data_IF_354299741481
#
_entry.id   IF_354299741481
#
_cell.length_a   1.000
_cell.length_b   1.000
_cell.length_c   1.000
_cell.angle_alpha   90.00
_cell.angle_beta   90.00
_cell.angle_gamma   90.00
#
_symmetry.space_group_name_H-M   'P 1'
#
loop_
_entity.id
_entity.type
_entity.pdbx_description
1 polymer ?
#
# COMPACT_ATOMS: atom_id res chain seq x y z
N UNK A 1 11.68 27.14 -15.03
CA UNK A 1 10.64 26.45 -15.64
C UNK A 1 10.51 25.22 -15.72
N UNK A 2 11.35 24.39 -15.83
CA UNK A 2 12.19 22.81 -16.67
C UNK A 2 11.16 21.53 -15.43
N UNK A 3 11.56 21.94 -14.22
CA UNK A 3 11.15 21.10 -13.12
C UNK A 3 9.98 20.92 -12.95
N UNK A 4 9.58 22.05 -12.89
CA UNK A 4 7.12 22.41 -12.37
C UNK A 4 7.19 21.11 -13.57
N UNK A 5 7.91 21.66 -14.91
CA UNK A 5 7.13 20.61 -15.77
C UNK A 5 6.98 19.14 -16.11
N UNK A 6 8.51 18.71 -15.60
CA UNK A 6 8.66 17.08 -15.53
C UNK A 6 8.15 16.70 -14.29
N UNK A 7 7.61 17.93 -13.20
CA UNK A 7 7.00 17.14 -12.07
C UNK A 7 5.67 16.71 -12.56
N UNK A 8 4.95 17.70 -13.25
CA UNK A 8 3.58 18.04 -13.81
C UNK A 8 3.77 16.83 -14.92
N UNK A 9 4.20 16.04 -15.64
CA UNK A 9 4.53 15.38 -16.36
C UNK A 9 4.41 13.57 -15.72
N UNK A 10 5.39 13.40 -14.57
CA UNK A 10 5.73 12.51 -14.18
C UNK A 10 4.44 12.29 -13.24
N UNK A 11 3.45 13.31 -12.38
CA UNK A 11 2.42 12.88 -11.73
C UNK A 11 1.15 12.61 -12.61
N UNK A 12 1.15 13.10 -13.75
CA UNK A 12 0.30 12.76 -14.95
C UNK A 12 -0.07 11.24 -15.05
N UNK A 13 1.61 10.75 -15.35
CA UNK A 13 1.88 9.61 -15.59
C UNK A 13 1.33 8.26 -14.68
N UNK A 14 1.72 8.78 -13.43
CA UNK A 14 1.16 8.21 -11.84
C UNK A 14 0.29 8.31 -11.92
N UNK A 15 -0.75 9.22 -12.21
CA UNK A 15 -2.45 9.54 -11.85
C UNK A 15 -2.74 8.35 -12.72
N UNK A 16 -2.44 8.35 -14.14
CA UNK A 16 -2.83 7.49 -14.96
C UNK A 16 -2.52 5.73 -14.43
N UNK A 17 -1.41 5.56 -13.84
CA UNK A 17 -1.31 4.16 -13.46
C UNK A 17 -2.04 3.61 -12.40
N UNK A 18 -2.26 5.03 -11.29
CA UNK A 18 -2.29 4.07 -10.34
C UNK A 18 -4.24 5.08 -10.06
N UNK A 19 -5.01 5.67 -11.25
CA UNK A 19 -6.19 6.20 -11.14
C UNK A 19 -6.90 5.40 -11.87
N UNK A 20 -6.66 4.54 -12.79
CA UNK A 20 -7.40 3.68 -13.87
C UNK A 20 -7.72 2.09 -13.09
N UNK A 21 -6.59 1.65 -12.44
CA UNK A 21 -7.09 0.56 -11.54
C UNK A 21 -7.67 0.65 -10.01
N UNK A 22 -7.47 1.59 -9.84
CA UNK A 22 -8.06 1.95 -8.27
C UNK A 22 -9.63 2.73 -8.22
N UNK A 23 -9.61 4.01 -9.21
CA UNK A 23 -11.52 4.16 -9.81
C UNK A 23 -11.36 4.70 -8.14
N UNK A 24 -10.88 5.11 -7.29
CA UNK A 24 -10.93 5.88 -5.85
C UNK A 24 -10.60 7.20 -5.99
N UNK A 25 -11.49 8.24 -5.66
CA UNK A 25 -11.98 9.59 -5.39
C UNK A 25 -10.95 10.42 -4.23
N UNK A 26 -10.14 9.11 -3.64
CA UNK A 26 -9.53 10.14 -2.71
C UNK A 26 -8.31 10.26 -3.08
N UNK A 27 -7.83 9.16 -3.94
CA UNK A 27 -6.30 8.77 -4.78
C UNK A 27 -6.10 10.07 -5.32
N UNK A 28 -7.35 10.24 -6.35
CA UNK A 28 -7.23 11.47 -7.22
C UNK A 28 -7.64 13.16 -6.76
N UNK A 29 -8.52 12.95 -5.53
CA UNK A 29 -8.13 14.39 -4.70
C UNK A 29 -7.10 14.48 -3.87
N UNK A 30 -6.21 13.84 -3.52
CA UNK A 30 -5.00 13.82 -3.01
C UNK A 30 -3.81 14.21 -4.07
N UNK A 31 -3.54 13.42 -5.48
CA UNK A 31 -2.75 13.52 -6.26
C UNK A 31 -3.55 15.62 -6.73
N UNK A 32 -4.35 15.92 -6.57
CA UNK A 32 -4.81 17.27 -7.22
C UNK A 32 -4.35 18.16 -5.78
N UNK A 33 -4.75 18.06 -4.94
CA UNK A 33 -3.99 18.40 -3.97
C UNK A 33 -2.32 18.64 -3.38
N UNK A 34 -1.70 18.00 -4.06
CA UNK A 34 -0.35 18.23 -3.62
C UNK A 34 0.32 18.62 -5.03
N UNK A 35 -0.85 18.76 -6.72
CA UNK A 35 -0.18 19.35 -7.34
C UNK A 35 -0.71 21.04 -7.03
N UNK A 36 -2.31 21.25 -6.34
CA UNK A 36 -2.08 22.53 -6.02
C UNK A 36 -0.63 23.13 -5.17
N UNK A 37 0.24 22.25 -4.13
CA UNK A 37 0.63 22.91 -3.15
C UNK A 37 1.89 23.34 -4.03
N UNK A 38 2.35 22.19 -5.00
CA UNK A 38 3.75 22.00 -5.93
C UNK A 38 3.93 23.51 -6.62
N UNK A 39 2.35 24.08 -7.01
CA UNK A 39 2.34 25.22 -8.04
C UNK A 39 2.44 26.34 -7.36
N UNK A 40 2.20 26.75 -6.01
CA UNK A 40 2.23 27.97 -5.10
C UNK A 40 3.72 28.61 -4.69
N UNK A 41 3.79 29.61 -4.95
CA UNK A 41 5.29 30.51 -4.50
C UNK A 41 5.11 30.53 -3.20
N UNK A 42 6.71 30.28 -2.39
CA UNK A 42 6.75 29.89 -1.23
C UNK A 42 7.71 30.78 -0.39
N UNK A 43 7.09 31.07 0.65
CA UNK A 43 7.71 31.93 1.67
C UNK A 43 8.11 31.19 2.57
N UNK A 44 9.23 31.59 3.15
CA UNK A 44 9.79 30.22 4.20
C UNK A 44 9.20 30.12 5.22
N UNK A 45 7.92 30.45 5.83
CA UNK A 45 6.90 30.50 6.71
C UNK A 45 5.95 29.01 5.67
N UNK A 46 5.53 29.29 4.41
CA UNK A 46 4.88 28.11 3.12
C UNK A 46 6.17 27.05 3.31
N UNK A 47 7.14 26.68 3.76
CA UNK A 47 7.83 25.80 3.03
C UNK A 47 7.86 24.88 4.73
N UNK A 48 7.61 25.51 5.65
CA UNK A 48 7.30 24.34 6.63
C UNK A 48 5.84 24.03 6.89
N UNK A 49 5.22 24.83 6.50
CA UNK A 49 3.47 24.37 6.16
C UNK A 49 3.58 23.39 5.00
N UNK A 50 4.16 23.99 3.68
CA UNK A 50 3.96 22.30 2.66
C UNK A 50 5.06 21.22 3.41
N UNK A 51 6.67 21.12 4.00
CA UNK A 51 6.65 19.88 4.45
C UNK A 51 5.64 19.26 5.56
N UNK A 52 4.56 19.91 6.44
CA UNK A 52 3.74 19.04 6.85
C UNK A 52 2.72 18.71 6.27
N UNK A 53 2.18 19.52 5.79
CA UNK A 53 0.83 18.53 4.11
C UNK A 53 1.33 17.36 3.27
N UNK A 54 2.88 17.72 3.32
CA UNK A 54 3.61 16.55 2.65
C UNK A 54 3.52 15.34 3.40
N UNK A 55 3.94 15.48 4.79
CA UNK A 55 3.68 14.59 5.79
C UNK A 55 2.68 13.92 5.77
N UNK A 56 1.63 15.21 5.85
CA UNK A 56 -0.10 14.25 5.55
C UNK A 56 -0.75 13.49 4.81
N UNK A 57 -0.32 14.02 3.18
CA UNK A 57 -0.83 13.67 2.30
C UNK A 57 0.10 12.35 2.04
N UNK A 58 1.15 12.31 2.33
CA UNK A 58 1.95 10.81 2.44
C UNK A 58 1.49 9.35 3.74
N UNK A 59 1.14 9.86 4.95
CA UNK A 59 0.35 9.07 5.79
C UNK A 59 -0.94 8.95 5.08
N UNK A 60 -1.42 9.61 4.53
CA UNK A 60 -3.36 9.11 4.24
C UNK A 60 -3.12 8.50 2.59
N UNK A 61 -2.02 9.02 1.71
CA UNK A 61 -2.24 7.94 0.83
C UNK A 61 -1.37 6.11 1.37
N UNK A 62 -0.50 6.22 1.72
CA UNK A 62 -0.18 4.73 2.51
C UNK A 62 -1.60 4.32 3.22
N UNK A 63 -1.97 4.69 3.94
CA UNK A 63 -3.39 4.45 4.83
C UNK A 63 -4.23 4.16 3.77
N UNK A 64 -4.59 4.71 2.73
CA UNK A 64 -5.51 4.36 1.21
C UNK A 64 -4.91 3.11 0.52
N UNK A 65 -3.59 2.91 0.52
CA UNK A 65 -3.08 2.21 -0.50
C UNK A 65 -3.10 0.34 0.19
N UNK A 66 -3.07 1.19 2.20
CA UNK A 66 -2.74 -0.48 2.69
C UNK A 66 -4.32 -0.92 2.40
N UNK A 67 -5.25 -0.07 3.00
CA UNK A 67 -6.98 -0.33 2.73
C UNK A 67 -7.05 -1.09 1.42
N UNK A 68 -6.98 -0.64 0.21
CA UNK A 68 -7.06 -1.19 -0.77
C UNK A 68 -5.84 -2.58 -0.99
N UNK A 69 -5.07 -2.88 -0.43
CA UNK A 69 -4.05 -4.39 -0.31
C UNK A 69 -4.88 -5.07 0.34
N UNK A 70 -5.60 -4.74 1.70
CA UNK A 70 -5.96 -5.69 2.57
C UNK A 70 -7.66 -5.68 2.59
N UNK A 71 -7.83 -4.43 2.31
CA UNK A 71 -9.80 -4.39 3.00
C UNK A 71 -10.54 -4.17 1.39
N UNK A 72 -9.79 -4.58 0.23
CA UNK A 72 -10.20 -3.72 -0.92
C UNK A 72 -11.23 -4.33 -2.10
N UNK A 73 -12.43 -5.43 -0.88
CA UNK A 73 -13.26 -5.89 -1.03
C UNK A 73 -13.06 -7.26 -2.09
N UNK A 74 -13.95 -7.94 -2.66
CA UNK A 74 -13.85 -8.58 -3.55
C UNK A 74 -13.82 -8.99 -4.95
N UNK A 75 -13.89 -7.02 -5.77
CA UNK A 75 -13.35 -7.11 -6.84
C UNK A 75 -11.86 -6.67 -7.03
N UNK A 76 -11.02 -7.04 -5.80
CA UNK A 76 -9.58 -6.74 -5.81
C UNK A 76 -9.18 -7.94 -5.24
N UNK A 77 -8.15 -8.73 -6.51
CA UNK A 77 -7.69 -9.88 -6.75
C UNK A 77 -6.21 -9.96 -6.76
N UNK A 78 -5.23 -10.47 -6.21
CA UNK A 78 -3.94 -10.16 -6.53
C UNK A 78 -3.08 -11.77 -6.48
N UNK A 79 -2.71 -12.00 -7.64
CA UNK A 79 -1.85 -12.92 -7.95
C UNK A 79 0.06 -12.29 -7.24
N UNK A 80 0.51 -13.74 -6.73
CA UNK A 80 1.83 -13.32 -6.34
C UNK A 80 2.91 -12.15 -7.20
N UNK A 81 3.17 -12.42 -8.52
CA UNK A 81 3.31 -12.07 -9.13
C UNK A 81 2.88 -10.50 -9.14
N UNK A 82 2.16 -10.04 -8.55
CA UNK A 82 1.86 -8.60 -9.00
C UNK A 82 2.52 -7.52 -7.58
N UNK A 83 2.95 -8.60 -6.97
CA UNK A 83 3.90 -7.51 -5.75
C UNK A 83 4.83 -6.98 -6.33
N UNK A 84 5.57 -7.55 -6.97
CA UNK A 84 6.53 -7.04 -7.80
C UNK A 84 6.41 -5.53 -8.14
N UNK A 85 5.32 -5.62 -9.07
CA UNK A 85 4.67 -4.15 -9.35
C UNK A 85 4.64 -3.07 -8.59
N UNK A 86 3.61 -3.69 -7.39
CA UNK A 86 3.28 -2.83 -6.47
C UNK A 86 4.55 -2.60 -5.92
N UNK A 87 5.39 -2.96 -5.90
CA UNK A 87 6.62 -2.54 -4.86
C UNK A 87 7.98 -1.55 -5.87
N UNK A 88 7.47 -1.76 -6.97
CA UNK A 88 7.98 -0.91 -8.29
C UNK A 88 7.84 0.61 -8.43
N UNK A 89 5.98 0.14 -8.04
CA UNK A 89 5.05 1.97 -7.98
C UNK A 89 5.57 2.46 -6.44
N UNK A 90 5.69 1.92 -5.09
CA UNK A 90 6.12 2.16 -3.88
C UNK A 90 7.94 2.97 -3.85
N UNK A 91 8.51 2.56 -4.87
CA UNK A 91 10.11 2.85 -4.92
C UNK A 91 9.54 4.65 -5.65
N UNK A 92 8.78 4.49 -6.95
CA UNK A 92 8.60 5.56 -7.62
C UNK A 92 7.96 6.81 -6.76
N UNK A 93 6.70 6.11 -5.49
CA UNK A 93 6.00 6.92 -4.86
C UNK A 93 6.80 7.88 -3.47
N UNK A 94 7.86 7.08 -3.09
CA UNK A 94 9.21 7.65 -1.91
C UNK A 94 10.23 8.33 -3.04
N UNK A 95 10.34 7.78 -3.88
CA UNK A 95 11.21 9.25 -4.48
C UNK A 95 10.74 10.40 -4.68
N UNK A 96 9.58 10.38 -5.22
CA UNK A 96 8.66 11.11 -5.39
C UNK A 96 8.30 12.36 -4.14
N UNK A 97 8.26 11.64 -2.89
CA UNK A 97 8.29 12.78 -1.30
C UNK A 97 9.51 13.69 -1.01
N UNK A 98 10.54 12.35 -1.34
CA UNK A 98 11.99 12.68 -0.90
C UNK A 98 12.04 13.86 -2.01
N UNK A 99 11.92 14.07 -3.09
CA UNK A 99 12.15 14.83 -4.26
C UNK A 99 13.59 15.69 -4.58
N UNK A 100 14.35 14.18 -4.84
CA UNK A 100 16.16 14.51 -4.46
C UNK A 100 16.34 15.33 -3.47
N UNK A 101 15.86 14.98 -2.36
CA UNK A 101 16.69 15.65 -1.23
C UNK A 101 15.59 16.89 -0.90
N UNK A 102 14.94 17.96 -1.49
CA UNK A 102 14.48 19.14 -1.36
C UNK A 102 12.50 18.84 -0.93
N UNK A 103 12.27 17.59 -0.66
CA UNK A 103 10.79 17.02 0.18
C UNK A 103 11.21 16.40 1.68
N UNK A 104 10.52 15.50 1.90
CA UNK A 104 10.88 14.89 3.24
C UNK A 104 12.26 13.68 3.38
N UNK A 105 12.64 13.83 4.81
CA UNK A 105 13.61 13.54 4.76
C UNK A 105 13.78 11.84 4.48
N UNK A 106 14.77 11.67 4.36
CA UNK A 106 14.71 10.15 3.19
C UNK A 106 13.97 8.72 4.77
N UNK A 107 14.40 8.84 5.90
CA UNK A 107 14.74 8.16 7.07
C UNK A 107 13.36 8.25 7.68
N UNK A 108 12.54 9.45 6.92
CA UNK A 108 11.05 9.87 7.47
C UNK A 108 10.29 9.29 6.39
N UNK A 109 10.35 9.28 5.46
CA UNK A 109 9.90 8.42 4.39
C UNK A 109 9.62 6.91 4.07
N UNK A 110 11.20 5.99 4.74
CA UNK A 110 11.47 5.21 5.02
C UNK A 110 10.75 4.48 6.27
N UNK A 111 10.71 5.14 6.95
CA UNK A 111 9.93 4.61 7.92
C UNK A 111 8.41 4.58 8.25
N UNK A 112 7.82 5.21 7.36
CA UNK A 112 6.64 5.49 6.76
C UNK A 112 5.85 4.48 5.95
N UNK A 113 6.71 4.10 5.11
CA UNK A 113 6.48 2.69 4.42
C UNK A 113 6.55 1.90 4.60
N UNK A 114 7.29 1.53 5.65
CA UNK A 114 8.16 0.48 6.18
C UNK A 114 6.67 -1.12 6.94
N UNK A 115 5.46 -0.48 6.95
CA UNK A 115 4.26 -1.59 7.37
C UNK A 115 3.98 -1.71 5.84
N UNK A 116 3.68 -1.09 4.94
CA UNK A 116 3.54 -1.11 3.94
C UNK A 116 4.11 -2.09 3.06
N UNK A 117 5.29 -1.63 2.63
CA UNK A 117 6.47 -2.45 2.50
C UNK A 117 6.58 -4.24 2.95
N UNK A 118 6.34 -4.28 4.47
CA UNK A 118 6.18 -5.41 4.52
C UNK A 118 5.11 -6.29 4.24
N UNK A 119 3.38 -5.70 4.17
CA UNK A 119 2.51 -6.15 3.13
C UNK A 119 2.78 -6.55 1.99
N UNK A 120 3.28 -5.96 0.67
CA UNK A 120 3.78 -6.19 -0.03
C UNK A 120 4.49 -7.35 -0.50
N UNK A 121 5.53 -7.62 0.64
CA UNK A 121 6.45 -8.40 0.75
C UNK A 121 5.40 -10.25 1.09
N UNK A 122 4.45 -9.53 1.71
CA UNK A 122 3.71 -10.83 2.13
C UNK A 122 2.90 -11.14 0.82
N UNK A 123 2.50 -10.14 0.01
CA UNK A 123 1.58 -10.45 -1.18
C UNK A 123 2.27 -11.06 -1.83
N UNK A 124 3.76 -10.97 -2.22
CA UNK A 124 4.58 -11.80 -3.21
C UNK A 124 5.64 -13.10 -2.25
N UNK A 125 4.69 -13.39 -1.16
CA UNK A 125 4.96 -15.18 -0.35
C UNK A 125 3.66 -16.32 -1.41
N UNK A 126 4.36 -17.13 -1.27
CA UNK A 126 3.75 -18.41 -2.22
C UNK A 126 2.85 -18.46 -1.30
N UNK A 127 1.43 -18.93 -1.13
CA UNK A 127 -0.30 -19.64 -0.35
C UNK A 127 0.17 -20.57 0.62
N UNK A 128 1.42 -21.16 0.19
CA UNK A 128 1.39 -22.36 1.39
C UNK A 128 2.17 -21.49 2.64
N UNK A 129 2.70 -20.47 2.47
CA UNK A 129 4.14 -20.11 3.29
C UNK A 129 2.90 -19.13 4.20
N UNK A 130 2.58 -18.57 3.63
CA UNK A 130 1.03 -18.02 4.13
C UNK A 130 0.22 -18.43 5.19
N UNK A 131 -0.30 -19.67 4.81
CA UNK A 131 -0.85 -20.68 5.10
C UNK A 131 -0.21 -21.44 6.39
N UNK A 132 0.73 -21.92 6.40
CA UNK A 132 1.63 -22.33 7.55
C UNK A 132 2.08 -21.38 8.38
N UNK A 133 2.15 -20.30 8.43
CA UNK A 133 2.38 -19.36 9.16
C UNK A 133 1.33 -18.62 9.69
N UNK A 134 0.37 -18.47 9.12
CA UNK A 134 -1.10 -18.58 9.77
C UNK A 134 -1.59 -19.29 10.71
N UNK A 135 -1.27 -20.87 10.37
CA UNK A 135 -1.46 -21.67 11.22
C UNK A 135 -1.02 -21.46 12.93
N UNK A 136 0.48 -21.09 12.32
CA UNK A 136 1.47 -21.51 13.26
C UNK A 136 0.83 -19.99 14.20
N UNK A 137 0.76 -19.26 13.81
CA UNK A 137 -0.10 -17.91 14.51
C UNK A 137 -0.95 -17.94 15.33
N UNK A 138 -2.09 -19.08 14.76
CA UNK A 138 -3.46 -19.08 15.18
C UNK A 138 -3.38 -20.45 16.57
N UNK A 139 -2.34 -20.76 16.67
CA UNK A 139 -2.84 -22.23 17.39
C UNK A 139 -1.76 -21.65 18.85
N UNK A 140 -1.03 -20.47 19.47
CA UNK A 140 -0.42 -19.63 20.21
C UNK A 140 -1.52 -18.93 21.16
N UNK A 141 -2.59 -19.33 21.26
CA UNK A 141 -3.41 -18.05 22.21
C UNK A 141 -3.17 -17.57 23.57
N UNK A 142 -1.99 -17.72 23.40
CA UNK A 142 -1.00 -17.07 24.46
C UNK A 142 -0.12 -15.85 23.92
N UNK A 143 -0.39 -14.41 24.04
CA UNK A 143 0.09 -12.96 24.09
C UNK A 143 1.06 -13.30 22.64
N UNK A 144 0.43 -12.75 21.66
CA UNK A 144 1.04 -11.26 20.95
C UNK A 144 1.93 -11.90 20.20
N UNK A 145 2.41 -12.44 19.58
CA UNK A 145 3.87 -13.03 19.04
C UNK A 145 3.55 -12.78 17.35
N UNK A 146 4.12 -12.16 16.75
CA UNK A 146 4.43 -11.94 15.57
C UNK A 146 4.86 -13.08 14.47
N UNK A 147 3.97 -13.25 13.82
CA UNK A 147 4.52 -14.78 13.01
C UNK A 147 6.08 -15.06 12.80
N UNK A 148 5.96 -16.11 11.86
CA UNK A 148 7.80 -16.31 11.25
C UNK A 148 7.93 -15.41 9.84
N UNK A 149 7.21 -14.58 9.44
CA UNK A 149 6.93 -13.88 8.58
C UNK A 149 6.73 -12.40 8.95
N UNK A 150 6.85 -12.22 10.29
CA UNK A 150 6.54 -11.21 11.19
C UNK A 150 4.76 -10.07 11.32
N UNK A 151 4.46 -11.14 10.59
CA UNK A 151 2.66 -10.22 10.19
C UNK A 151 1.80 -10.99 11.75
N UNK A 152 0.81 -9.76 11.68
CA UNK A 152 -0.06 -10.58 12.68
C UNK A 152 -1.00 -11.29 11.96
N UNK A 153 -2.29 -12.06 12.67
CA UNK A 153 -3.13 -13.52 11.95
C UNK A 153 -3.95 -12.54 11.38
N UNK A 154 -4.47 -11.19 11.49
CA UNK A 154 -5.20 -10.75 10.85
C UNK A 154 -5.40 -10.23 9.38
N UNK A 155 -3.59 -9.66 9.42
CA UNK A 155 -2.84 -9.10 8.60
C UNK A 155 -3.07 -10.77 7.03
N UNK A 156 -2.52 -11.49 7.61
CA UNK A 156 -2.24 -13.22 6.91
C UNK A 156 -3.47 -13.68 6.08
N UNK A 157 -4.83 -13.12 7.13
CA UNK A 157 -5.85 -13.57 6.86
C UNK A 157 -6.41 -12.91 5.37
N UNK A 158 -6.22 -11.64 5.85
CA UNK A 158 -7.06 -10.35 4.88
C UNK A 158 -5.94 -10.69 3.48
N UNK A 159 -4.65 -10.64 3.41
CA UNK A 159 -3.97 -11.11 2.26
C UNK A 159 -4.19 -12.19 1.60
N UNK A 160 -4.58 -13.56 2.47
CA UNK A 160 -5.50 -14.54 2.02
C UNK A 160 -6.69 -14.84 1.38
N UNK A 161 -7.53 -13.57 1.63
CA UNK A 161 -8.80 -13.56 1.26
C UNK A 161 -9.05 -12.74 -0.16
N UNK A 162 -7.86 -11.85 -0.24
CA UNK A 162 -7.90 -11.61 -1.68
C UNK A 162 -7.15 -12.26 -2.50
N UNK A 163 -6.26 -13.53 -2.05
CA UNK A 163 -5.70 -14.21 -3.06
C UNK A 163 -6.01 -14.96 -4.52
N UNK A 164 -5.51 -14.40 -5.63
CA UNK A 164 -6.85 -15.38 -6.61
C UNK A 164 -5.81 -16.91 -6.76
N UNK A 165 -6.10 -17.90 -5.95
CA UNK A 165 -5.64 -18.58 -6.54
C UNK A 165 -6.47 -20.02 -5.58
N UNK A 166 -7.10 -21.46 -6.34
CA UNK A 166 -7.50 -22.54 -5.15
C UNK A 166 -7.03 -22.94 -4.21
N UNK A 167 -6.03 -22.81 -4.04
CA UNK A 167 -5.45 -23.35 -2.51
C UNK A 167 -6.08 -22.33 -1.32
N UNK A 168 -5.36 -21.06 -1.55
CA UNK A 168 -6.27 -20.08 -0.63
C UNK A 168 -7.59 -20.18 -0.27
N UNK A 169 -8.10 -20.46 -1.68
CA UNK A 169 -9.73 -20.39 -1.49
C UNK A 169 -10.67 -21.83 -0.62
N UNK A 170 -9.65 -23.19 -0.82
CA UNK A 170 -10.04 -24.23 -0.26
C UNK A 170 -9.87 -23.90 1.12
N UNK A 171 -8.36 -23.64 1.35
CA UNK A 171 -7.67 -22.95 3.13
C UNK A 171 -9.00 -22.84 4.06
N UNK A 172 -9.44 -21.08 3.28
CA UNK A 172 -10.31 -20.81 4.23
C UNK A 172 -12.04 -20.78 4.10
N UNK A 173 -11.79 -21.80 3.36
CA UNK A 173 -12.96 -22.75 2.81
C UNK A 173 -13.46 -23.44 4.59
N UNK A 174 -12.62 -24.08 4.23
CA UNK A 174 -12.19 -25.24 4.82
C UNK A 174 -11.78 -24.99 6.49
N UNK A 175 -11.08 -24.17 6.97
CA UNK A 175 -10.84 -23.52 7.99
C UNK A 175 -11.77 -22.66 8.70
N UNK A 176 -12.64 -21.68 8.29
CA UNK A 176 -13.49 -20.66 8.51
C UNK A 176 -15.52 -21.30 8.57
N UNK A 177 -15.29 -22.75 7.50
CA UNK A 177 -16.47 -23.59 7.69
C UNK A 177 -17.84 -22.52 6.62
N UNK A 178 -17.14 -21.88 5.79
CA UNK A 178 -17.36 -20.90 4.88
C UNK A 178 -18.48 -21.69 4.05
N UNK A 179 -20.11 -21.25 4.28
CA UNK A 179 -20.73 -21.97 3.41
C UNK A 179 -20.38 -21.98 1.59
N UNK A 180 -20.69 -22.93 0.88
CA UNK A 180 -20.47 -22.94 -0.56
C UNK A 180 -21.48 -21.67 -0.79
N UNK A 181 -20.89 -20.66 -1.85
CA UNK A 181 -21.71 -19.51 -2.84
C UNK A 181 -23.09 -20.26 -3.17
N UNK A 182 -24.44 -19.77 -3.25
CA UNK A 182 -25.19 -19.99 -3.79
C UNK A 182 -25.03 -19.44 -5.40
N UNK A 183 -25.48 -19.97 -5.69
CA UNK A 183 -25.12 -19.63 -7.07
C UNK A 183 -26.48 -18.98 -7.84
#
# INVERSE_FOLDING_TARGET
MTIRYRLFQVLNQLCDIIVEPLRDHIVTGLLQASMVCLLSPISDFQLKYFQFMQVYISFFYQEGLLRVLLDGGSSRLFLPGDAKFIEEDLEVLKEFFISGGDGLPRGTVENQVSHLRHVIKLLGCETRVLIDDLKSASSSEVQGNRSKLGADSQTLLRILCHRCDSEASQFLKKQYKIPKSAA
#
